data_IF_552505584298
#
_entry.id   IF_552505584298
#
_cell.length_a   1.000
_cell.length_b   1.000
_cell.length_c   1.000
_cell.angle_alpha   90.00
_cell.angle_beta   90.00
_cell.angle_gamma   90.00
#
_symmetry.space_group_name_H-M   'P 1'
#
loop_
_entity.id
_entity.type
_entity.pdbx_description
1 polymer ?
#
# COMPACT_ATOMS: atom_id res chain seq x y z
N UNK A 1 -0.09 -2.72 -3.33
CA UNK A 1 0.44 -3.88 -2.35
C UNK A 1 0.75 -5.01 -2.27
N UNK A 2 1.74 -5.55 -2.19
CA UNK A 2 2.03 -7.62 -2.63
C UNK A 2 2.57 -8.04 -1.33
N UNK A 3 1.46 -9.03 -0.84
CA UNK A 3 1.17 -9.50 0.64
C UNK A 3 1.68 -11.00 0.09
N UNK A 4 2.41 -11.25 1.35
CA UNK A 4 2.76 -12.74 1.25
C UNK A 4 3.40 -13.12 3.26
N UNK A 5 2.07 -13.32 3.64
CA UNK A 5 2.30 -13.85 5.24
C UNK A 5 2.67 -12.72 6.31
N UNK A 6 1.92 -11.74 5.72
CA UNK A 6 1.89 -10.51 6.32
C UNK A 6 1.13 -10.14 7.18
N UNK A 7 0.28 -11.07 7.89
CA UNK A 7 -0.76 -10.87 9.00
C UNK A 7 -0.42 -10.17 10.24
N UNK A 8 0.30 -10.18 10.91
CA UNK A 8 0.82 -9.56 12.08
C UNK A 8 0.93 -7.87 11.73
N UNK A 9 1.18 -7.19 10.83
CA UNK A 9 1.24 -5.85 10.36
C UNK A 9 -0.01 -5.94 9.37
N UNK A 10 0.11 -6.01 8.36
CA UNK A 10 -1.28 -5.55 7.39
C UNK A 10 -2.55 -5.13 7.77
N UNK A 11 -3.24 -5.61 8.92
CA UNK A 11 -4.80 -4.82 9.01
C UNK A 11 -3.93 -3.34 9.18
N UNK A 12 -2.81 -2.95 9.89
CA UNK A 12 -2.50 -1.46 10.50
C UNK A 12 -1.72 -0.55 9.18
N UNK A 13 -0.90 -1.34 7.71
CA UNK A 13 -0.47 -1.06 7.39
C UNK A 13 -2.08 -0.57 6.16
N UNK A 14 -3.11 -1.51 5.91
CA UNK A 14 -4.21 -1.25 5.09
C UNK A 14 -4.78 -0.28 5.74
N UNK A 15 -5.12 -0.15 6.74
CA UNK A 15 -5.97 1.06 7.74
C UNK A 15 -5.42 2.37 7.22
N UNK A 16 -3.98 2.62 7.36
CA UNK A 16 -3.41 3.54 7.45
C UNK A 16 -3.30 4.28 5.38
N UNK A 17 -3.17 3.39 4.43
CA UNK A 17 -4.02 3.84 3.33
C UNK A 17 -4.96 4.08 3.12
N UNK A 18 -6.28 3.25 3.48
CA UNK A 18 -7.69 3.82 3.70
C UNK A 18 -7.39 4.97 4.17
N UNK A 19 -7.07 5.61 5.26
CA UNK A 19 -7.24 6.68 6.21
C UNK A 19 -6.69 7.99 5.43
N UNK A 20 -6.08 7.92 4.09
CA UNK A 20 -5.43 8.85 3.50
C UNK A 20 -6.50 10.51 3.36
N UNK A 21 -5.53 11.36 3.48
CA UNK A 21 -6.72 12.34 3.13
C UNK A 21 -7.10 12.72 1.62
N UNK A 22 -6.33 12.19 0.79
CA UNK A 22 -6.62 12.25 0.11
C UNK A 22 -7.18 10.83 -0.55
N UNK A 23 -8.83 10.92 -1.14
CA UNK A 23 -9.56 9.56 -1.17
C UNK A 23 -9.73 9.26 -2.96
N UNK A 24 -9.50 9.74 -3.57
CA UNK A 24 -9.79 9.65 -4.92
C UNK A 24 -8.73 8.67 -5.52
N UNK A 25 -8.75 6.99 -5.14
CA UNK A 25 -7.85 6.60 -5.95
C UNK A 25 -8.34 5.19 -5.59
N UNK A 26 -7.82 4.49 -6.13
CA UNK A 26 -7.97 2.60 -5.68
C UNK A 26 -6.75 1.82 -4.88
N UNK A 27 -6.88 0.94 -4.70
CA UNK A 27 -6.33 -0.03 -3.42
C UNK A 27 -5.83 -1.16 -4.27
N UNK A 28 -4.93 -1.47 -4.50
CA UNK A 28 -4.53 -2.91 -5.75
C UNK A 28 -3.81 -3.83 -4.36
N UNK A 29 -4.46 -4.71 -3.78
CA UNK A 29 -3.90 -5.70 -3.14
C UNK A 29 -3.80 -7.15 -3.32
N UNK A 30 -2.15 -7.61 -4.07
CA UNK A 30 -2.09 -8.66 -4.56
C UNK A 30 -1.58 -9.51 -3.07
N UNK A 31 -2.54 -10.72 -2.68
CA UNK A 31 -2.10 -11.84 -2.10
C UNK A 31 -1.26 -13.10 -3.20
N UNK A 32 0.25 -12.67 -2.58
CA UNK A 32 0.88 -13.72 -3.37
C UNK A 32 0.91 -15.21 -2.84
N UNK A 33 -0.26 -15.96 -2.39
CA UNK A 33 -0.59 -17.49 -1.75
C UNK A 33 0.10 -17.27 -0.62
N UNK A 34 -0.06 -16.56 0.18
CA UNK A 34 -0.04 -16.74 2.08
C UNK A 34 -0.92 -17.95 2.09
N UNK A 35 -0.24 -17.89 3.37
CA UNK A 35 -0.79 -19.39 4.35
C UNK A 35 -0.75 -19.65 5.75
N UNK A 36 -1.14 -18.07 5.79
CA UNK A 36 -1.43 -17.28 7.61
C UNK A 36 -2.90 -16.64 6.97
N UNK A 37 -3.33 -15.71 7.76
CA UNK A 37 -4.84 -15.63 7.82
C UNK A 37 -4.78 -14.03 7.11
N UNK A 38 -3.46 -13.41 6.18
CA UNK A 38 -3.51 -12.17 5.65
C UNK A 38 -4.50 -12.60 4.44
N UNK A 39 -4.84 -13.06 3.48
CA UNK A 39 -6.23 -13.47 2.41
C UNK A 39 -7.36 -13.21 3.69
N UNK A 40 -8.05 -13.42 5.17
CA UNK A 40 -8.98 -13.11 5.21
C UNK A 40 -8.75 -11.77 5.66
N UNK A 41 -7.77 -11.33 6.51
CA UNK A 41 -7.71 -9.84 6.83
C UNK A 41 -7.65 -8.84 5.67
N UNK A 42 -7.33 -9.28 4.10
CA UNK A 42 -7.80 -8.33 2.28
C UNK A 42 -8.91 -8.58 2.69
N UNK A 43 -9.57 -9.60 2.98
CA UNK A 43 -11.43 -9.91 2.37
C UNK A 43 -12.09 -9.00 3.05
N UNK A 44 -11.45 -8.75 4.66
CA UNK A 44 -12.51 -8.40 5.39
C UNK A 44 -12.40 -6.47 5.20
N UNK A 45 -11.67 -6.22 4.90
CA UNK A 45 -11.40 -4.54 4.41
C UNK A 45 -12.12 -4.94 2.67
N UNK A 46 -12.31 -5.34 2.44
CA UNK A 46 -12.38 -5.22 0.95
C UNK A 46 -13.93 -5.68 0.60
N UNK A 47 -14.45 -5.96 1.55
CA UNK A 47 -16.05 -5.66 1.96
C UNK A 47 -16.73 -4.35 2.47
N UNK A 48 -15.98 -3.38 3.22
CA UNK A 48 -16.00 -2.40 3.66
C UNK A 48 -15.78 -1.07 2.83
N UNK A 49 -14.79 -1.56 2.17
CA UNK A 49 -14.00 -0.25 1.24
C UNK A 49 -14.14 -0.54 -0.12
N UNK A 50 -15.14 -0.36 -0.87
CA UNK A 50 -15.25 -0.36 -2.30
C UNK A 50 -13.51 0.09 -3.04
N UNK A 51 -12.50 0.78 -2.54
CA UNK A 51 -11.84 0.93 -3.48
C UNK A 51 -10.41 0.18 -3.67
N UNK A 52 -10.57 -1.05 -2.25
CA UNK A 52 -9.86 -2.06 -2.21
C UNK A 52 -10.29 -3.03 -3.14
N UNK A 53 -9.13 -3.39 -4.49
CA UNK A 53 -8.64 -4.77 -5.53
C UNK A 53 -8.31 -5.34 -5.18
N UNK A 54 -9.07 -6.81 -4.61
CA UNK A 54 -8.22 -7.71 -3.89
C UNK A 54 -7.54 -8.95 -5.50
N UNK A 55 -6.42 -9.01 -5.46
CA UNK A 55 -6.26 -10.30 -6.22
C UNK A 55 -5.18 -11.44 -5.88
N UNK A 56 -5.97 -12.44 -5.77
CA UNK A 56 -5.25 -13.68 -5.24
C UNK A 56 -4.53 -14.71 -6.26
N UNK A 57 -3.49 -15.32 -5.94
CA UNK A 57 -2.75 -15.97 -6.91
C UNK A 57 -1.82 -16.94 -6.45
N UNK A 58 -1.02 -17.73 -6.75
CA UNK A 58 -0.07 -18.77 -6.33
C UNK A 58 1.21 -17.96 -6.05
N UNK A 59 1.71 -18.55 -5.26
CA UNK A 59 2.94 -17.60 -4.72
C UNK A 59 4.11 -17.90 -5.77
N UNK A 60 4.48 -16.72 -5.97
CA UNK A 60 5.75 -16.32 -7.71
C UNK A 60 6.87 -14.96 -6.78
N UNK A 61 6.60 -14.86 -5.66
CA UNK A 61 7.46 -13.67 -5.18
C UNK A 61 6.96 -12.29 -5.11
N UNK A 62 8.06 -11.75 -4.78
CA UNK A 62 7.12 -10.04 -4.44
C UNK A 62 7.62 -8.91 -5.72
N UNK A 63 8.12 -9.45 -6.63
CA UNK A 63 8.77 -8.74 -7.97
C UNK A 63 7.46 -8.86 -8.75
N UNK A 64 7.20 -10.09 -9.29
CA UNK A 64 6.45 -10.59 -10.01
C UNK A 64 4.42 -10.18 -9.34
N UNK A 65 4.17 -10.17 -8.09
CA UNK A 65 3.45 -9.48 -7.46
C UNK A 65 2.72 -8.20 -7.66
N UNK A 66 4.21 -7.07 -7.48
CA UNK A 66 3.96 -5.92 -7.80
C UNK A 66 3.72 -5.81 -9.21
N UNK A 67 4.32 -6.43 -10.13
CA UNK A 67 4.13 -6.39 -11.42
C UNK A 67 2.46 -6.53 -12.18
N UNK A 68 1.92 -7.29 -11.27
CA UNK A 68 0.77 -7.80 -11.69
C UNK A 68 0.18 -6.52 -11.16
N UNK A 69 0.12 -6.26 -9.58
CA UNK A 69 -0.60 -5.39 -9.40
C UNK A 69 -0.69 -4.36 -9.71
N UNK A 70 0.49 -3.54 -10.94
CA UNK A 70 1.02 -2.27 -11.79
C UNK A 70 -0.19 -2.42 -13.00
N UNK A 71 -0.16 -3.91 -13.47
CA UNK A 71 -0.70 -3.94 -14.47
C UNK A 71 -2.00 -3.87 -14.29
N UNK A 72 -2.83 -4.15 -13.41
CA UNK A 72 -4.09 -3.76 -13.14
C UNK A 72 -4.73 -2.32 -12.47
N UNK A 73 -3.88 -1.31 -12.61
CA UNK A 73 -3.89 -0.03 -12.20
C UNK A 73 -4.44 0.38 -13.25
N UNK A 74 -5.00 1.16 -13.07
CA UNK A 74 -6.26 2.28 -13.78
C UNK A 74 -5.77 4.08 -13.11
N UNK A 75 -4.89 4.25 -12.45
CA UNK A 75 -4.96 5.57 -11.98
C UNK A 75 -3.74 5.73 -12.98
N UNK A 76 -3.14 7.17 -12.72
CA UNK A 76 -2.19 7.72 -13.65
C UNK A 76 -0.75 7.41 -13.11
N UNK A 77 -0.97 7.32 -11.16
CA UNK A 77 -0.49 7.32 -10.68
C UNK A 77 -0.11 6.70 -10.13
N UNK A 78 1.48 5.81 -9.49
CA UNK A 78 1.70 4.61 -8.62
C UNK A 78 2.35 5.04 -7.28
N UNK A 79 1.32 4.74 -6.36
CA UNK A 79 2.08 4.82 -5.00
C UNK A 79 1.77 3.56 -4.45
N UNK A 80 3.62 3.01 -4.20
CA UNK A 80 3.79 1.63 -3.86
C UNK A 80 3.98 1.82 -1.78
N UNK A 81 3.25 1.03 -1.02
CA UNK A 81 3.84 0.54 0.07
C UNK A 81 3.91 -0.91 0.28
N UNK A 82 5.04 -1.29 1.27
CA UNK A 82 5.04 -3.07 1.87
C UNK A 82 3.53 -3.15 2.79
N UNK A 83 3.77 -4.26 3.08
CA UNK A 83 2.31 -5.19 3.69
C UNK A 83 2.95 -4.70 5.29
N UNK A 84 3.84 -3.90 5.62
CA UNK A 84 4.35 -4.13 7.26
C UNK A 84 4.73 -2.75 7.71
N UNK A 85 4.91 -2.00 6.62
CA UNK A 85 4.58 -0.74 6.39
C UNK A 85 3.35 0.77 6.65
N UNK A 86 3.55 1.68 7.48
CA UNK A 86 2.52 2.67 7.62
C UNK A 86 2.34 4.08 6.76
N UNK A 87 1.38 4.42 6.35
CA UNK A 87 1.37 5.89 5.68
C UNK A 87 1.25 6.91 6.75
N UNK A 88 1.68 8.10 6.97
CA UNK A 88 1.60 9.17 7.03
C UNK A 88 -0.04 9.47 6.52
N UNK A 89 -0.75 10.56 7.47
CA UNK A 89 -1.82 10.29 7.02
C UNK A 89 -2.36 11.55 5.70
N UNK A 90 -1.16 11.73 5.57
CA UNK A 90 -1.34 13.27 4.52
C UNK A 90 -0.37 13.11 2.95
N UNK A 91 0.42 11.42 3.18
CA UNK A 91 1.25 10.85 2.16
C UNK A 91 0.99 11.45 0.84
N UNK A 92 -0.37 10.68 0.52
CA UNK A 92 -1.40 11.03 -0.63
C UNK A 92 -1.49 12.55 -1.44
N UNK A 93 -1.56 13.18 -0.07
CA UNK A 93 -2.82 14.48 -0.62
C UNK A 93 -1.28 15.03 -1.46
N UNK A 94 0.20 15.20 -0.02
CA UNK A 94 1.10 16.19 -0.93
C UNK A 94 1.91 15.43 -1.63
N UNK A 95 1.85 14.33 -2.12
CA UNK A 95 2.53 13.85 -3.42
C UNK A 95 1.42 14.20 -4.80
N UNK A 96 0.62 14.32 -4.65
CA UNK A 96 -0.25 14.22 -6.13
C UNK A 96 -0.33 16.20 -6.20
N UNK A 97 0.07 16.80 -4.42
CA UNK A 97 0.04 18.73 -4.90
C UNK A 97 1.84 18.50 -5.74
N UNK A 98 2.78 17.71 -5.40
CA UNK A 98 3.80 17.85 -5.97
C UNK A 98 3.50 17.69 -7.45
N UNK A 99 2.75 17.05 -7.93
CA UNK A 99 2.86 16.25 -9.51
C UNK A 99 2.10 17.14 -9.68
N UNK A 100 0.89 17.84 -9.25
CA UNK A 100 0.36 19.15 -9.86
C UNK A 100 0.75 20.55 -10.26
N UNK A 101 1.78 20.53 -9.28
CA UNK A 101 2.71 21.62 -9.60
C UNK A 101 3.58 21.75 -10.53
N UNK A 102 4.56 20.30 -11.29
CA UNK A 102 5.14 19.98 -12.02
C UNK A 102 4.92 18.91 -13.01
N UNK A 103 4.52 19.27 -14.11
CA UNK A 103 3.82 18.12 -15.09
C UNK A 103 5.20 17.60 -15.49
N UNK A 104 6.60 17.51 -15.28
CA UNK A 104 7.95 16.89 -16.15
C UNK A 104 8.43 15.79 -14.90
N UNK A 105 7.65 15.84 -13.77
CA UNK A 105 7.37 15.32 -12.92
C UNK A 105 7.28 13.92 -12.98
N UNK A 106 8.51 13.01 -12.76
CA UNK A 106 8.18 11.06 -13.23
C UNK A 106 8.39 10.52 -12.07
N UNK A 107 8.66 11.11 -10.53
CA UNK A 107 8.87 10.42 -9.91
C UNK A 107 8.65 11.31 -8.10
N UNK A 108 7.98 11.20 -7.37
CA UNK A 108 8.33 11.83 -6.26
C UNK A 108 8.09 10.54 -4.68
N UNK A 109 9.14 10.69 -4.08
CA UNK A 109 9.13 9.98 -2.66
C UNK A 109 9.18 10.96 -1.93
N UNK A 110 9.27 10.57 -0.37
CA UNK A 110 8.60 11.39 1.17
C UNK A 110 10.21 10.76 2.20
N UNK A 111 10.36 11.82 2.86
CA UNK A 111 11.37 11.11 4.27
C UNK A 111 10.66 9.73 4.87
N UNK A 112 11.50 9.12 5.45
CA UNK A 112 10.75 7.85 6.41
C UNK A 112 11.39 8.06 7.82
N UNK A 113 10.21 7.18 8.33
CA UNK A 113 10.39 7.04 10.15
C UNK A 113 10.50 5.50 9.82
N UNK A 114 11.50 5.11 10.88
CA UNK A 114 11.96 4.15 11.48
C UNK A 114 10.93 3.65 12.39
N UNK A 115 10.10 2.57 12.32
CA UNK A 115 9.36 1.91 13.25
C UNK A 115 9.77 0.63 13.84
N UNK A 116 10.08 0.25 15.01
CA UNK A 116 10.79 -1.38 15.42
C UNK A 116 9.55 -2.13 15.22
N UNK A 117 9.86 -3.11 16.23
CA UNK A 117 8.94 -4.20 15.76
C UNK A 117 7.84 -3.91 17.48
N UNK A 118 8.18 -2.90 18.28
CA UNK A 118 7.25 -2.61 19.47
C UNK A 118 6.99 -1.46 18.67
N UNK A 119 6.66 -0.82 17.95
CA UNK A 119 5.88 0.30 17.64
C UNK A 119 7.03 1.68 17.95
N UNK A 120 8.55 1.54 18.58
CA UNK A 120 9.14 2.63 19.01
C UNK A 120 9.99 3.35 17.42
N UNK A 121 9.62 4.93 17.40
CA UNK A 121 10.15 5.23 16.19
C UNK A 121 11.16 5.90 16.55
N UNK A 122 12.13 6.00 15.17
CA UNK A 122 13.60 6.84 15.60
C UNK A 122 13.21 7.77 13.96
N UNK A 123 13.63 8.92 14.19
CA UNK A 123 13.71 9.89 12.84
C UNK A 123 15.09 9.67 12.30
N UNK A 124 15.13 9.51 10.92
CA UNK A 124 16.24 9.22 10.12
C UNK A 124 16.44 10.87 9.60
N UNK A 125 17.29 11.24 10.12
CA UNK A 125 17.93 12.83 9.43
C UNK A 125 18.32 12.83 8.38
#
# INVERSE_FOLDING_TARGET
>A
MAVYNGERWLAESIQSVLEQTFTNFEFIIVNDGSNDCSLQIINQFSKKDSRIRVYNKKNSGLADSLNYGIAEARGEWIARIDADDICSLERLQKQIECVRLNTDLVLVGSGLVIIDENGQQSKVH
#
